data_IF_498819036801
#
_entry.id   IF_498819036801
#
_cell.length_a   1.000
_cell.length_b   1.000
_cell.length_c   1.000
_cell.angle_alpha   90.00
_cell.angle_beta   90.00
_cell.angle_gamma   90.00
#
_symmetry.space_group_name_H-M   'P 1'
#
loop_
_entity.id
_entity.type
_entity.pdbx_description
1 polymer ?
#
# COMPACT_ATOMS: atom_id res chain seq x y z
N UNK A 1 -4.69 10.47 -4.97
CA UNK A 1 -4.04 10.30 -6.11
C UNK A 1 -2.20 10.04 -5.29
N UNK A 2 -1.74 9.22 -6.20
CA UNK A 2 -0.19 8.78 -5.46
C UNK A 2 0.65 8.92 -6.72
N UNK A 3 2.12 9.05 -6.08
CA UNK A 3 3.34 9.38 -6.87
C UNK A 3 4.14 8.43 -6.23
N UNK A 4 5.35 8.06 -7.00
CA UNK A 4 6.50 7.49 -6.66
C UNK A 4 7.92 7.74 -7.21
N UNK A 5 9.13 8.00 -6.44
CA UNK A 5 10.25 8.80 -7.15
C UNK A 5 11.08 7.24 -7.19
N UNK A 6 12.02 7.58 -8.45
CA UNK A 6 13.25 6.26 -9.14
C UNK A 6 14.41 7.14 -8.14
N UNK A 7 15.01 6.13 -7.16
CA UNK A 7 16.53 6.27 -7.17
C UNK A 7 17.64 6.09 -8.15
N UNK A 8 18.79 6.53 -7.63
CA UNK A 8 19.85 6.24 -8.29
C UNK A 8 20.22 4.62 -8.35
N UNK A 9 20.14 4.31 -9.58
CA UNK A 9 20.67 2.59 -9.77
C UNK A 9 22.20 1.99 -9.95
N UNK A 10 21.82 1.41 -8.79
CA UNK A 10 23.58 0.13 -9.44
C UNK A 10 22.74 -1.11 -9.85
N UNK A 11 22.89 -1.79 -11.17
CA UNK A 11 22.81 -2.78 -11.27
C UNK A 11 23.55 -3.65 -11.02
N UNK A 12 23.04 -4.72 -10.38
CA UNK A 12 23.68 -6.03 -10.05
C UNK A 12 23.30 -6.93 -10.01
N UNK A 13 22.19 -7.92 -10.44
CA UNK A 13 21.55 -9.23 -10.83
C UNK A 13 21.61 -10.86 -10.13
N UNK A 14 21.92 -10.59 -8.59
CA UNK A 14 22.09 -12.13 -8.12
C UNK A 14 20.57 -12.34 -7.61
N UNK A 15 20.77 -13.58 -8.48
CA UNK A 15 20.36 -14.93 -8.03
C UNK A 15 21.06 -15.79 -7.07
N UNK A 16 19.82 -16.21 -5.84
CA UNK A 16 20.21 -16.96 -4.93
C UNK A 16 18.85 -17.25 -4.41
N UNK A 17 18.33 -18.66 -4.59
CA UNK A 17 17.17 -19.02 -4.15
C UNK A 17 16.97 -19.79 -2.61
N UNK A 18 16.16 -19.24 -2.15
CA UNK A 18 15.81 -20.17 -0.39
C UNK A 18 14.26 -19.72 -0.01
N UNK A 19 13.39 -20.80 -0.31
CA UNK A 19 12.30 -20.94 0.58
C UNK A 19 10.86 -20.80 1.55
N UNK A 20 10.28 -20.31 1.20
CA UNK A 20 8.99 -19.71 2.17
C UNK A 20 7.85 -20.54 1.29
N UNK A 21 7.56 -21.47 0.50
CA UNK A 21 6.33 -21.66 -0.05
C UNK A 21 4.84 -21.69 0.98
N UNK A 22 4.20 -20.43 1.21
CA UNK A 22 2.86 -20.94 1.47
C UNK A 22 2.38 -19.98 0.04
N UNK A 23 2.10 -21.32 -0.90
CA UNK A 23 0.85 -20.73 -1.97
C UNK A 23 0.29 -20.94 -1.77
N UNK A 24 -0.73 -20.04 -0.94
CA UNK A 24 -2.08 -20.07 -1.76
C UNK A 24 -2.22 -19.51 -2.89
N UNK A 25 -2.41 -20.15 -3.78
CA UNK A 25 -2.70 -19.14 -5.30
C UNK A 25 -3.61 -18.22 -5.56
N UNK A 26 -4.09 -17.18 -4.78
CA UNK A 26 -5.15 -16.26 -5.26
C UNK A 26 -4.76 -16.50 -6.97
N UNK A 27 -6.12 -17.19 -7.22
CA UNK A 27 -7.00 -16.82 -8.73
C UNK A 27 -6.78 -15.51 -8.87
N UNK A 28 -5.54 -14.80 -9.64
CA UNK A 28 -5.85 -13.47 -10.41
C UNK A 28 -6.50 -13.56 -11.10
N UNK A 29 -8.27 -12.83 -11.03
CA UNK A 29 -8.89 -12.49 -12.39
C UNK A 29 -8.42 -11.37 -12.87
N UNK A 30 -8.21 -11.31 -14.37
CA UNK A 30 -7.90 -9.94 -14.92
C UNK A 30 -9.30 -9.64 -15.30
N UNK A 31 -9.71 -8.28 -14.99
CA UNK A 31 -11.31 -8.40 -14.83
C UNK A 31 -11.34 -7.77 -16.26
N UNK A 32 -12.31 -7.86 -16.94
CA UNK A 32 -12.71 -6.85 -18.25
C UNK A 32 -12.66 -5.79 -18.17
N UNK A 33 -12.23 -4.77 -19.10
CA UNK A 33 -12.24 -3.62 -18.84
C UNK A 33 -13.52 -2.72 -18.98
N UNK A 34 -14.43 -2.75 -18.12
CA UNK A 34 -14.92 -1.19 -18.08
C UNK A 34 -14.62 -0.49 -17.77
N UNK A 35 -15.26 0.38 -17.74
CA UNK A 35 -14.74 2.24 -16.99
C UNK A 35 -16.00 1.74 -15.57
N UNK A 36 -15.48 1.22 -14.77
CA UNK A 36 -16.86 0.79 -13.54
C UNK A 36 -16.29 2.12 -12.72
N UNK A 37 -17.18 2.56 -12.50
CA UNK A 37 -17.08 4.18 -11.30
C UNK A 37 -16.70 3.16 -9.92
N UNK A 38 -15.69 3.05 -9.43
CA UNK A 38 -14.90 2.18 -7.89
C UNK A 38 -15.83 3.00 -6.97
N UNK A 39 -16.36 4.05 -7.18
CA UNK A 39 -17.12 4.82 -5.57
C UNK A 39 -18.70 4.41 -5.89
N UNK A 40 -19.39 4.05 -7.41
CA UNK A 40 -20.90 3.83 -7.40
C UNK A 40 -21.57 3.31 -6.46
N UNK A 41 -22.47 3.99 -5.73
CA UNK A 41 -23.24 3.20 -4.34
C UNK A 41 -22.50 3.35 -3.06
N UNK A 42 -20.55 3.94 -3.12
CA UNK A 42 -20.61 4.01 -1.73
C UNK A 42 -20.65 5.32 -1.11
N UNK A 43 -20.76 5.97 -0.05
CA UNK A 43 -21.25 7.17 0.67
C UNK A 43 -19.83 7.21 1.27
N UNK A 44 -19.08 8.40 1.18
CA UNK A 44 -18.00 9.25 1.83
C UNK A 44 -18.16 9.31 3.15
N UNK A 45 -17.10 9.14 3.53
CA UNK A 45 -16.46 8.98 5.11
C UNK A 45 -15.95 10.52 5.22
N UNK A 46 -16.38 11.34 6.50
CA UNK A 46 -15.70 12.28 6.51
C UNK A 46 -14.82 11.58 7.16
N UNK A 47 -13.44 12.27 7.38
CA UNK A 47 -11.91 12.22 7.94
C UNK A 47 -11.25 13.08 8.05
N UNK A 48 -11.34 13.54 9.70
CA UNK A 48 -10.19 14.41 10.11
C UNK A 48 -8.75 14.32 10.58
N UNK A 49 -7.98 15.09 10.48
CA UNK A 49 -6.36 15.27 10.79
C UNK A 49 -6.01 13.77 11.49
N UNK A 50 -6.73 13.93 12.71
CA UNK A 50 -7.03 12.87 13.74
C UNK A 50 -6.63 11.28 13.36
N UNK A 51 -7.25 11.26 12.50
CA UNK A 51 -7.50 9.97 11.60
C UNK A 51 -6.44 9.22 10.79
N UNK A 52 -5.66 10.39 10.72
CA UNK A 52 -4.22 9.84 9.98
C UNK A 52 -3.35 9.71 10.77
N UNK A 53 -3.21 8.38 11.53
CA UNK A 53 -1.98 8.04 12.42
C UNK A 53 -0.75 7.44 11.55
N UNK A 54 0.34 8.61 11.54
CA UNK A 54 1.37 8.28 10.67
C UNK A 54 2.31 7.42 11.81
N UNK A 55 2.73 6.50 11.45
CA UNK A 55 3.97 5.31 12.07
C UNK A 55 5.17 5.60 10.75
N UNK A 56 6.54 5.76 11.64
CA UNK A 56 7.69 6.35 11.20
C UNK A 56 9.19 5.76 12.00
N UNK A 57 10.33 5.36 10.95
CA UNK A 57 11.07 4.81 11.68
C UNK A 57 11.51 5.08 13.36
N UNK A 58 11.35 4.59 14.40
CA UNK A 58 11.72 5.06 15.84
C UNK A 58 13.12 5.46 16.26
N UNK A 59 14.25 5.46 15.34
CA UNK A 59 15.67 5.65 15.63
C UNK A 59 15.50 7.71 14.52
N UNK A 60 14.94 7.97 14.00
CA UNK A 60 15.04 9.41 13.45
C UNK A 60 13.86 10.15 13.96
N UNK A 61 13.81 11.25 13.81
CA UNK A 61 12.33 12.32 14.04
C UNK A 61 11.42 12.20 12.90
N UNK A 62 10.22 11.84 13.11
CA UNK A 62 9.18 12.28 12.44
C UNK A 62 9.19 13.23 11.00
N UNK A 63 9.49 13.92 11.38
CA UNK A 63 9.95 15.55 10.58
C UNK A 63 10.79 15.21 9.20
N UNK A 64 11.91 13.78 9.68
CA UNK A 64 12.80 13.31 8.34
C UNK A 64 12.38 12.20 7.69
N UNK A 65 11.18 11.72 7.84
CA UNK A 65 10.30 10.68 7.38
C UNK A 65 9.11 11.10 6.32
N UNK A 66 8.82 12.05 7.52
CA UNK A 66 7.20 12.42 7.14
C UNK A 66 6.67 14.34 6.75
N UNK A 67 6.33 14.37 5.55
CA UNK A 67 5.66 16.05 5.67
C UNK A 67 4.33 15.97 5.20
N UNK A 68 3.85 16.95 5.66
CA UNK A 68 2.37 17.04 4.91
C UNK A 68 2.48 18.74 4.55
N UNK A 69 1.97 19.06 3.46
CA UNK A 69 2.55 20.12 3.33
C UNK A 69 1.72 20.53 2.06
N UNK A 70 0.75 21.67 1.73
CA UNK A 70 0.12 22.07 0.59
C UNK A 70 -0.93 21.11 -0.14
N UNK A 71 -1.77 20.05 1.11
CA UNK A 71 -2.06 19.16 0.42
C UNK A 71 -1.62 17.54 0.23
N UNK A 72 -0.58 17.53 0.18
CA UNK A 72 0.56 16.54 0.21
C UNK A 72 1.31 15.96 0.83
N UNK A 73 0.89 14.63 1.40
CA UNK A 73 1.66 13.73 2.18
C UNK A 73 2.88 13.37 1.47
N UNK A 74 3.96 13.66 1.87
CA UNK A 74 5.65 12.87 1.43
C UNK A 74 6.04 12.26 2.47
N UNK A 75 6.58 11.22 2.06
CA UNK A 75 7.00 9.81 2.84
C UNK A 75 8.32 9.20 2.85
N UNK A 76 9.04 9.22 3.17
CA UNK A 76 10.85 9.01 2.74
C UNK A 76 11.09 7.51 3.79
N UNK A 77 12.12 6.71 3.58
CA UNK A 77 12.45 5.48 4.28
C UNK A 77 13.98 5.38 3.69
N UNK A 78 15.05 5.47 4.44
CA UNK A 78 15.99 5.33 4.01
C UNK A 78 16.45 3.57 4.36
N UNK A 79 17.61 3.24 3.37
CA UNK A 79 18.41 1.71 3.83
C UNK A 79 17.96 1.64 5.59
N UNK A 80 18.88 2.80 6.21
CA UNK A 80 19.67 2.49 7.52
C UNK A 80 18.54 2.56 8.93
N UNK A 81 17.16 3.22 8.25
CA UNK A 81 16.10 3.47 9.03
C UNK A 81 15.93 2.19 9.97
N UNK A 82 15.47 2.20 11.22
CA UNK A 82 14.66 1.57 12.29
C UNK A 82 13.35 1.29 11.84
N UNK A 83 12.80 0.25 12.13
CA UNK A 83 11.56 -0.24 11.99
C UNK A 83 10.11 1.16 12.75
N UNK A 84 9.74 1.21 13.03
CA UNK A 84 8.28 2.38 13.37
C UNK A 84 8.58 1.68 15.17
N UNK A 85 8.74 0.81 15.65
CA UNK A 85 8.53 0.10 17.30
C UNK A 85 9.23 -0.65 17.02
N UNK A 86 10.18 -0.84 18.87
CA UNK A 86 10.96 -1.81 19.21
C UNK A 86 10.45 -3.32 19.57
N UNK A 87 8.83 -3.07 19.42
CA UNK A 87 8.15 -4.36 19.80
C UNK A 87 8.24 -5.54 18.67
N UNK A 88 8.04 -5.15 17.81
CA UNK A 88 7.89 -6.08 16.48
C UNK A 88 8.96 -6.25 15.59
N UNK A 89 9.04 -7.22 15.21
CA UNK A 89 10.41 -7.64 14.01
C UNK A 89 9.59 -7.27 12.49
N UNK A 90 9.42 -6.14 12.68
CA UNK A 90 8.53 -5.65 10.87
C UNK A 90 10.04 -4.45 10.59
N UNK A 91 9.81 -4.27 9.43
CA UNK A 91 10.89 -3.95 7.98
C UNK A 91 10.47 -1.94 8.84
N UNK A 92 11.57 -1.04 8.17
CA UNK A 92 11.35 0.19 8.62
C UNK A 92 10.01 0.85 7.26
N UNK A 93 9.57 1.22 7.83
CA UNK A 93 8.30 1.97 7.34
C UNK A 93 7.92 3.34 7.59
N UNK A 94 7.64 4.44 6.64
CA UNK A 94 7.05 5.65 7.15
C UNK A 94 5.58 5.52 6.52
N UNK A 95 4.43 5.58 6.72
CA UNK A 95 3.46 5.75 6.29
C UNK A 95 2.10 6.01 7.30
N UNK A 96 0.91 6.25 6.75
CA UNK A 96 -0.15 6.69 7.83
C UNK A 96 -0.78 5.33 7.97
N UNK A 97 -1.73 4.96 9.14
CA UNK A 97 -2.70 4.03 8.71
C UNK A 97 -4.14 4.98 9.34
N UNK A 98 -5.01 4.34 8.60
CA UNK A 98 -6.53 5.00 8.70
C UNK A 98 -7.72 3.61 9.20
N UNK A 99 -8.08 3.64 10.30
CA UNK A 99 -9.03 2.72 11.10
C UNK A 99 -9.86 2.96 9.97
N UNK A 100 -10.73 1.83 9.32
CA UNK A 100 -12.06 1.91 9.44
C UNK A 100 -12.96 1.00 9.62
N UNK A 101 -12.47 -0.34 10.63
CA UNK A 101 -13.35 -1.37 11.38
C UNK A 101 -12.17 -1.90 12.43
N UNK A 102 -12.73 -1.82 13.84
CA UNK A 102 -11.74 -2.87 14.66
C UNK A 102 -12.55 -3.14 15.79
N UNK A 103 -12.53 -4.82 15.38
CA UNK A 103 -12.71 -5.71 16.65
C UNK A 103 -12.27 -6.18 17.85
N UNK A 104 -12.54 -5.83 18.75
CA UNK A 104 -11.22 -6.03 19.90
C UNK A 104 -10.95 -7.38 19.80
N UNK A 105 -9.93 -8.34 20.01
CA UNK A 105 -9.08 -9.40 20.29
C UNK A 105 -8.81 -9.87 18.45
N UNK A 106 -9.67 -9.45 17.55
CA UNK A 106 -9.31 -9.76 16.49
C UNK A 106 -8.10 -9.73 15.96
N UNK A 107 -7.70 -11.11 15.11
CA UNK A 107 -6.42 -11.46 14.37
C UNK A 107 -6.46 -9.84 13.63
N UNK A 108 -5.33 -9.44 13.30
CA UNK A 108 -4.93 -8.82 11.80
C UNK A 108 -4.60 -9.33 11.06
N UNK A 109 -4.92 -9.74 10.07
CA UNK A 109 -4.47 -10.15 8.60
C UNK A 109 -4.24 -9.21 7.81
N UNK A 110 -3.12 -9.26 6.55
CA UNK A 110 -2.78 -8.73 5.71
C UNK A 110 -3.69 -8.74 4.60
N UNK A 111 -4.85 -8.05 3.97
CA UNK A 111 -5.59 -8.46 3.08
C UNK A 111 -5.03 -8.51 1.51
N UNK A 112 -4.44 -7.32 1.27
CA UNK A 112 -3.33 -6.71 -0.13
C UNK A 112 -2.04 -5.77 0.41
N UNK A 113 -1.50 -6.23 -0.39
CA UNK A 113 0.08 -5.35 -0.33
C UNK A 113 0.53 -4.78 -1.94
N UNK A 114 0.46 -3.84 -1.91
CA UNK A 114 1.09 -2.94 -3.08
C UNK A 114 2.42 -2.91 -3.27
N UNK A 115 3.24 -3.56 -4.25
CA UNK A 115 4.88 -3.33 -4.31
C UNK A 115 4.97 -2.53 -5.47
N UNK A 116 6.02 -1.69 -5.08
CA UNK A 116 6.87 -1.23 -6.87
C UNK A 116 8.20 -1.52 -6.87
N UNK A 117 8.25 -2.42 -8.01
CA UNK A 117 9.89 -2.59 -8.21
C UNK A 117 9.86 -2.31 -9.77
N UNK A 118 10.81 -1.96 -9.57
CA UNK A 118 11.14 -1.07 -11.26
C UNK A 118 9.77 -0.52 -12.13
N UNK A 119 9.43 0.05 -11.39
CA UNK A 119 8.58 0.98 -11.95
C UNK A 119 7.04 0.63 -12.26
N UNK A 120 6.86 -0.61 -11.95
CA UNK A 120 5.79 -2.08 -11.97
C UNK A 120 5.42 -1.73 -10.39
N UNK A 121 3.88 -1.47 -10.33
CA UNK A 121 2.97 -1.70 -9.33
C UNK A 121 2.38 -3.52 -9.50
N UNK A 122 2.21 -3.75 -8.28
CA UNK A 122 2.53 -5.46 -7.87
C UNK A 122 1.58 -5.85 -6.94
N UNK A 123 0.56 -6.76 -6.96
CA UNK A 123 0.30 -7.24 -5.74
C UNK A 123 1.15 -8.16 -5.19
N UNK A 124 1.60 -8.15 -4.06
CA UNK A 124 2.98 -8.38 -3.47
C UNK A 124 4.17 -8.73 -4.72
N UNK A 125 4.89 -9.65 -4.50
CA UNK A 125 5.98 -9.95 -5.87
C UNK A 125 5.25 -10.71 -6.65
N UNK A 126 3.94 -11.16 -6.61
CA UNK A 126 2.92 -11.29 -7.42
C UNK A 126 2.98 -10.72 -9.30
N UNK A 127 1.61 -10.90 -9.46
CA UNK A 127 1.09 -9.74 -10.69
C UNK A 127 1.65 -8.48 -10.65
N UNK A 128 1.55 -8.62 -11.71
CA UNK A 128 1.64 -6.80 -12.04
C UNK A 128 0.30 -6.26 -11.90
N UNK A 129 0.15 -4.98 -11.70
CA UNK A 129 -1.01 -4.38 -11.44
C UNK A 129 -0.53 -3.29 -12.85
N UNK A 130 0.39 -2.54 -12.82
CA UNK A 130 0.62 -1.26 -13.66
C UNK A 130 2.05 -1.46 -13.74
N UNK A 131 2.63 -1.08 -14.89
CA UNK A 131 3.79 -0.35 -14.75
C UNK A 131 3.89 1.09 -15.58
N UNK A 132 5.28 1.49 -15.32
CA UNK A 132 5.93 2.60 -15.62
C UNK A 132 5.08 3.42 -14.65
N UNK A 133 4.84 3.56 -13.52
CA UNK A 133 4.29 4.22 -12.58
C UNK A 133 5.12 5.11 -11.82
N UNK A 134 6.30 5.11 -11.96
CA UNK A 134 7.74 6.31 -11.41
C UNK A 134 7.00 7.61 -11.95
N UNK A 135 7.03 8.65 -10.81
CA UNK A 135 7.26 10.22 -11.50
C UNK A 135 6.06 10.53 -11.78
N UNK A 136 4.82 9.94 -11.32
CA UNK A 136 3.62 9.92 -12.05
C UNK A 136 2.77 10.03 -10.87
N UNK A 137 1.59 11.07 -11.09
CA UNK A 137 0.26 11.22 -10.27
C UNK A 137 -0.23 10.13 -11.00
N UNK A 138 -1.39 9.38 -10.41
CA UNK A 138 -2.23 8.22 -10.43
C UNK A 138 -3.63 8.39 -9.41
N UNK A 139 -4.10 7.92 -9.85
CA UNK A 139 -5.79 7.44 -9.06
C UNK A 139 -5.57 6.22 -8.75
N UNK A 140 -5.15 5.64 -7.64
CA UNK A 140 -5.78 4.33 -6.97
C UNK A 140 -6.66 4.17 -6.31
N UNK A 141 -7.61 3.35 -6.49
CA UNK A 141 -9.25 2.91 -5.86
C UNK A 141 -8.38 1.52 -5.19
N UNK A 142 -8.60 0.88 -4.03
CA UNK A 142 -8.72 -0.27 -3.60
C UNK A 142 -9.89 -0.29 -3.08
N UNK A 143 -10.97 -1.52 -3.67
CA UNK A 143 -12.40 -1.80 -3.01
C UNK A 143 -12.17 -3.25 -2.58
N UNK A 144 -12.64 -3.15 -1.27
CA UNK A 144 -12.93 -4.20 -0.09
C UNK A 144 -13.86 -4.88 -0.20
N UNK A 145 -14.64 -6.12 -0.79
CA UNK A 145 -16.10 -6.67 -0.47
C UNK A 145 -16.10 -7.78 0.66
N UNK A 146 -16.36 -7.08 2.00
CA UNK A 146 -16.12 -7.66 3.15
C UNK A 146 -17.05 -9.16 2.98
N UNK A 147 -18.58 -9.12 2.35
CA UNK A 147 -19.14 -10.07 2.01
C UNK A 147 -18.30 -11.33 1.16
N UNK A 148 -18.07 -10.76 0.12
CA UNK A 148 -17.61 -11.79 -0.98
C UNK A 148 -16.36 -12.12 -0.83
N UNK A 149 -15.66 -11.75 0.37
CA UNK A 149 -14.44 -11.75 0.78
C UNK A 149 -13.30 -11.59 -0.94
N UNK A 150 -13.50 -10.20 -1.12
CA UNK A 150 -12.40 -9.86 -2.25
C UNK A 150 -12.00 -8.56 -2.14
N UNK A 151 -10.54 -8.58 -3.14
CA UNK A 151 -10.46 -7.01 -3.26
C UNK A 151 -10.06 -7.22 -5.19
N UNK A 152 -10.50 -5.82 -5.36
CA UNK A 152 -10.51 -5.21 -6.56
C UNK A 152 -9.05 -3.66 -6.06
N UNK A 153 -8.75 -3.83 -7.46
CA UNK A 153 -7.55 -2.48 -7.53
C UNK A 153 -7.69 -1.74 -8.78
N UNK A 154 -7.83 -0.51 -8.70
CA UNK A 154 -8.29 0.05 -9.67
C UNK A 154 -7.30 0.94 -9.79
N UNK A 155 -6.81 1.72 -11.34
CA UNK A 155 -5.43 3.01 -11.68
C UNK A 155 -6.43 3.66 -12.92
N UNK A 156 -6.61 4.46 -12.40
CA UNK A 156 -7.54 5.74 -13.35
C UNK A 156 -9.04 5.54 -13.66
N UNK A 157 -9.89 4.87 -12.21
CA UNK A 157 -10.52 4.56 -12.75
C UNK A 157 -10.95 3.05 -13.73
N UNK A 158 -9.78 2.47 -13.98
CA UNK A 158 -9.68 1.39 -14.75
C UNK A 158 -9.28 0.04 -13.86
N UNK A 159 -10.00 -1.41 -13.82
CA UNK A 159 -10.01 -1.89 -13.16
C UNK A 159 -8.66 -2.58 -13.22
N UNK A 160 -7.85 -3.19 -12.73
CA UNK A 160 -6.26 -3.39 -13.09
C UNK A 160 -6.16 -5.04 -12.56
N UNK A 161 -6.58 -5.08 -11.11
CA UNK A 161 -6.82 -6.42 -10.75
C UNK A 161 -8.02 -6.86 -9.26
N UNK A 162 -7.58 -7.88 -9.65
CA UNK A 162 -8.70 -8.95 -8.54
C UNK A 162 -8.68 -10.13 -7.46
N UNK A 163 -8.70 -10.24 -6.18
CA UNK A 163 -8.61 -11.56 -6.00
C UNK A 163 -9.25 -12.05 -4.43
N UNK A 164 -9.39 -13.40 -4.13
CA UNK A 164 -10.11 -13.79 -2.92
C UNK A 164 -8.95 -12.76 -2.08
N UNK A 165 -10.03 -12.97 -0.53
CA UNK A 165 -8.76 -12.58 0.46
C UNK A 165 -9.25 -13.42 1.67
N UNK A 166 -8.47 -13.76 2.22
CA UNK A 166 -8.84 -14.37 3.90
C UNK A 166 -9.64 -13.40 4.89
N UNK A 167 -10.77 -14.02 4.83
CA UNK A 167 -11.96 -12.68 6.06
C UNK A 167 -10.91 -12.49 6.86
N UNK A 168 -11.25 -11.23 7.56
CA UNK A 168 -10.86 -10.76 8.99
C UNK A 168 -12.12 -9.37 9.61
N UNK A 169 -11.75 -9.93 10.98
CA UNK A 169 -12.82 -9.05 11.47
C UNK A 169 -12.50 -7.58 12.14
N UNK A 170 -11.07 -6.88 11.34
CA UNK A 170 -10.00 -5.60 11.91
C UNK A 170 -9.52 -5.76 10.58
N UNK A 171 -10.22 -4.26 9.83
CA UNK A 171 -9.19 -3.55 8.94
C UNK A 171 -8.87 -2.08 8.94
N UNK A 172 -8.04 -1.80 8.48
CA UNK A 172 -7.07 -0.49 8.27
C UNK A 172 -6.65 -0.46 6.96
N UNK A 173 -6.79 1.16 6.39
CA UNK A 173 -6.22 1.29 5.39
C UNK A 173 -4.60 1.55 5.86
N UNK A 174 -3.39 1.37 5.17
CA UNK A 174 -2.59 1.87 4.92
C UNK A 174 -1.79 2.27 4.04
N UNK A 175 -0.99 3.58 4.29
CA UNK A 175 0.06 3.97 2.65
C UNK A 175 0.80 4.79 2.69
N UNK A 176 1.51 4.96 2.07
CA UNK A 176 2.98 5.23 2.39
C UNK A 176 4.29 4.63 1.42
N UNK A 177 5.89 4.44 2.44
CA UNK A 177 6.24 3.36 2.23
C UNK A 177 6.91 2.23 3.14
N UNK A 178 6.78 1.00 2.82
CA UNK A 178 7.34 0.25 3.31
C UNK A 178 8.04 -0.61 3.09
N UNK A 179 9.52 -0.87 3.52
CA UNK A 179 10.07 -1.87 2.97
C UNK A 179 10.01 -2.93 2.78
N UNK A 180 9.81 -3.75 1.91
CA UNK A 180 9.88 -5.18 1.49
C UNK A 180 11.41 -6.47 1.81
N UNK A 181 11.64 -5.77 0.68
CA UNK A 181 12.98 -6.51 0.15
C UNK A 181 14.80 -6.22 0.62
N UNK A 182 15.47 -6.91 0.63
CA UNK A 182 16.48 -6.32 0.85
C UNK A 182 17.67 -5.91 0.17
N UNK A 183 17.31 -5.72 -1.12
CA UNK A 183 17.91 -4.98 -2.89
C UNK A 183 17.02 -3.41 -2.76
N UNK A 184 17.27 -2.85 -1.58
CA UNK A 184 16.71 -1.53 -1.54
C UNK A 184 17.05 -0.18 -2.11
N UNK A 185 16.53 0.31 -2.31
CA UNK A 185 17.03 1.60 -3.08
C UNK A 185 17.71 2.17 -1.67
N UNK A 186 18.56 3.59 -1.67
CA UNK A 186 18.83 3.94 -0.40
C UNK A 186 17.84 4.63 0.19
N UNK A 187 16.74 5.58 -0.82
CA UNK A 187 15.81 6.21 -0.88
C UNK A 187 15.05 5.81 -1.18
N UNK A 188 13.57 5.65 -0.35
CA UNK A 188 12.39 5.04 -1.08
C UNK A 188 11.27 6.66 -0.72
N UNK A 189 10.48 7.11 -1.71
CA UNK A 189 9.71 8.65 -1.17
C UNK A 189 8.69 7.59 -2.04
N UNK A 190 7.62 8.06 -1.61
CA UNK A 190 6.20 8.29 -2.39
C UNK A 190 5.56 9.20 -1.41
N UNK A 191 4.11 9.91 -2.39
CA UNK A 191 3.41 11.24 -2.50
C UNK A 191 1.89 10.89 -2.77
N UNK A 192 1.33 11.36 -1.68
CA UNK A 192 -0.20 11.01 -1.52
C UNK A 192 -1.12 12.06 -1.35
N UNK A 193 -1.84 12.29 -1.71
CA UNK A 193 -2.96 13.44 -1.95
C UNK A 193 -4.48 13.13 -2.07
N UNK A 194 -5.56 13.95 -2.10
CA UNK A 194 -6.95 13.26 -2.10
C UNK A 194 -7.16 11.85 -1.81
N UNK A 195 -6.39 12.16 -0.28
CA UNK A 195 -6.98 10.80 0.32
C UNK A 195 -8.65 10.72 0.65
N UNK A 196 -9.64 9.60 0.13
CA UNK A 196 -11.13 9.72 0.50
C UNK A 196 -11.09 8.20 1.20
N UNK A 197 -12.12 8.00 2.24
CA UNK A 197 -12.56 6.92 2.69
C UNK A 197 -14.40 6.63 2.06
N UNK A 198 -14.40 5.88 1.65
CA UNK A 198 -16.19 5.16 1.24
C UNK A 198 -16.21 4.03 1.70
N UNK A 199 -17.63 4.41 2.92
CA UNK A 199 -18.28 2.58 2.90
C UNK A 199 -19.65 2.65 2.25
N UNK A 200 -19.95 1.13 2.14
CA UNK A 200 -21.49 0.78 1.59
C UNK A 200 -22.06 -0.03 2.42
N UNK A 201 -23.13 -0.10 3.10
CA UNK A 201 -23.95 -1.22 3.65
C UNK A 201 -24.66 -1.70 2.90
#
# INVERSE_FOLDING_TARGET
MASITAGSWLHLLVLLVAIGTFLLHALAAAGRGGNDDPTAGFEKVELSDSDFVVQSPYNVPKSQRFQYRNGVRTFWVYRNDKPFNTATHTNPRSEVMISIHNEEGAAHATVLMLHVYDGVLRFYDGAAVEAGIYDLWFRLNVVHDVAASTVAVYVDGRRKFGASVIPSDSYYFKFGVYIQHQDQSSCMESRWTNITLYTKY
#
